data_IF_284956573295
#
_entry.id   IF_284956573295
#
_cell.length_a   1.000
_cell.length_b   1.000
_cell.length_c   1.000
_cell.angle_alpha   90.00
_cell.angle_beta   90.00
_cell.angle_gamma   90.00
#
_symmetry.space_group_name_H-M   'P 1'
#
loop_
_entity.id
_entity.type
_entity.pdbx_description
1 polymer ?
#
# COMPACT_ATOMS: atom_id res chain seq x y z
N UNK A 1 10.53 23.86 16.23
CA UNK A 1 10.24 22.76 16.46
C UNK A 1 8.86 22.41 16.40
N UNK A 2 8.19 22.90 17.11
CA UNK A 2 6.64 22.69 17.35
C UNK A 2 6.24 22.71 15.74
N UNK A 3 6.40 23.18 14.85
CA UNK A 3 5.87 23.66 13.38
C UNK A 3 6.23 22.53 12.96
N UNK A 4 7.37 22.02 12.70
CA UNK A 4 8.04 21.10 11.63
C UNK A 4 7.40 19.46 12.24
N UNK A 5 7.29 19.74 13.57
CA UNK A 5 6.61 18.14 14.27
C UNK A 5 5.22 18.05 14.03
N UNK A 6 4.40 19.35 13.77
CA UNK A 6 2.87 19.62 13.62
C UNK A 6 2.86 19.36 12.15
N UNK A 7 3.71 19.73 11.18
CA UNK A 7 3.79 18.83 9.71
C UNK A 7 3.93 18.01 9.43
N UNK A 8 5.01 17.34 10.18
CA UNK A 8 5.36 15.60 9.70
C UNK A 8 4.47 15.05 10.55
N UNK A 9 3.42 15.38 11.90
CA UNK A 9 2.44 14.38 11.91
C UNK A 9 1.50 14.43 11.51
N UNK A 10 0.85 15.85 10.79
CA UNK A 10 -0.26 15.77 9.11
C UNK A 10 -0.05 14.91 8.56
N UNK A 11 1.14 15.12 7.79
CA UNK A 11 1.76 14.68 6.57
C UNK A 11 1.92 12.77 7.02
N UNK A 12 2.03 12.51 7.89
CA UNK A 12 1.79 10.70 8.58
C UNK A 12 0.35 10.43 8.62
N UNK A 13 -0.24 11.61 9.46
CA UNK A 13 -1.59 11.14 9.82
C UNK A 13 -2.80 11.19 8.79
N UNK A 14 -2.15 12.35 7.19
CA UNK A 14 -3.03 12.46 6.46
C UNK A 14 -2.79 11.03 5.13
N UNK A 15 -2.22 10.36 5.65
CA UNK A 15 -1.88 8.85 4.48
C UNK A 15 -1.33 9.75 3.50
N UNK A 16 -0.37 10.50 3.82
CA UNK A 16 0.50 11.35 2.50
C UNK A 16 1.31 10.72 2.59
N UNK A 17 1.85 10.00 3.12
CA UNK A 17 2.95 9.49 3.40
C UNK A 17 3.13 7.72 2.42
N UNK A 18 2.25 7.06 2.68
CA UNK A 18 2.15 6.23 1.83
C UNK A 18 1.30 6.40 0.43
N UNK A 19 0.54 7.34 0.90
CA UNK A 19 0.15 7.62 -1.02
C UNK A 19 1.21 8.07 -1.76
N UNK A 20 2.65 8.15 -1.34
CA UNK A 20 3.61 8.58 -2.25
C UNK A 20 4.04 7.17 -2.08
N UNK A 21 4.07 6.45 -1.06
CA UNK A 21 4.62 5.08 -1.27
C UNK A 21 4.04 4.11 -2.52
N UNK A 22 2.74 4.14 -2.93
CA UNK A 22 1.71 3.74 -3.41
C UNK A 22 2.00 4.29 -4.91
N UNK A 23 2.51 5.59 -5.46
CA UNK A 23 2.80 6.23 -6.48
C UNK A 23 4.46 5.19 -6.77
N UNK A 24 5.17 5.26 -5.87
CA UNK A 24 6.57 4.61 -5.83
C UNK A 24 6.27 3.67 -6.69
N UNK A 25 5.68 2.41 -6.44
CA UNK A 25 5.59 1.17 -6.49
C UNK A 25 4.40 1.53 -8.18
N UNK A 26 4.07 1.88 -8.12
CA UNK A 26 2.77 2.86 -9.92
C UNK A 26 4.43 2.96 -10.73
N UNK A 27 4.91 3.91 -10.39
CA UNK A 27 6.45 4.10 -11.21
C UNK A 27 7.42 3.00 -11.06
N UNK A 28 7.84 1.98 -10.34
CA UNK A 28 8.58 1.53 -10.59
C UNK A 28 8.02 0.19 -11.90
N UNK A 29 6.47 -0.34 -11.53
CA UNK A 29 5.84 -0.88 -12.78
C UNK A 29 5.93 0.00 -14.20
N UNK A 30 5.94 1.43 -14.13
CA UNK A 30 6.12 2.00 -15.34
C UNK A 30 7.26 2.16 -16.34
N UNK A 31 8.58 2.30 -14.99
CA UNK A 31 9.49 1.89 -15.84
C UNK A 31 10.18 0.68 -15.68
N UNK A 32 9.69 -0.41 -15.19
CA UNK A 32 9.94 -1.94 -15.43
C UNK A 32 9.87 -2.46 -16.56
N UNK A 33 8.62 -1.65 -17.21
CA UNK A 33 7.89 -2.31 -17.93
C UNK A 33 7.72 -1.29 -19.27
N UNK A 34 8.46 -0.04 -19.07
CA UNK A 34 8.27 1.14 -19.80
C UNK A 34 6.85 1.44 -20.68
N UNK A 35 6.00 1.80 -19.59
CA UNK A 35 4.76 2.08 -19.53
C UNK A 35 4.47 3.45 -20.49
N UNK A 36 3.93 3.89 -21.22
CA UNK A 36 3.46 4.98 -20.99
C UNK A 36 2.10 5.60 -20.46
N UNK A 37 1.79 6.20 -19.28
CA UNK A 37 0.44 6.04 -19.13
C UNK A 37 0.22 7.77 -18.84
N UNK A 38 -0.88 7.87 -18.86
CA UNK A 38 -1.52 9.44 -18.59
C UNK A 38 -0.84 10.22 -17.29
N UNK A 39 -1.15 11.68 -17.69
CA UNK A 39 -0.72 12.49 -16.37
C UNK A 39 -1.97 12.03 -14.96
N UNK A 40 -3.32 12.35 -15.55
CA UNK A 40 -4.10 11.73 -14.90
C UNK A 40 -4.42 10.60 -14.09
N UNK A 41 -3.30 9.82 -14.81
CA UNK A 41 -3.31 8.29 -13.75
C UNK A 41 -2.62 8.75 -12.59
N UNK A 42 -1.28 9.14 -12.88
CA UNK A 42 -0.71 9.56 -11.43
C UNK A 42 -1.64 10.37 -10.28
N UNK A 43 -2.07 11.36 -10.93
CA UNK A 43 -2.62 12.11 -10.13
C UNK A 43 -4.30 11.33 -9.35
N UNK A 44 -4.71 10.47 -9.90
CA UNK A 44 -5.61 9.42 -9.83
C UNK A 44 -5.50 8.57 -8.67
N UNK A 45 -4.37 7.77 -8.83
CA UNK A 45 -3.85 6.88 -8.21
C UNK A 45 -3.21 7.53 -6.38
N UNK A 46 -2.95 8.60 -6.79
CA UNK A 46 -2.28 9.38 -5.43
C UNK A 46 -3.59 9.80 -4.46
N UNK A 47 -4.33 10.30 -5.08
CA UNK A 47 -6.03 11.23 -4.65
C UNK A 47 -6.26 9.59 -4.12
N UNK A 48 -6.41 8.37 -4.78
CA UNK A 48 -7.37 7.23 -4.31
C UNK A 48 -6.96 7.32 -3.48
N UNK A 49 -5.55 6.68 -3.24
CA UNK A 49 -4.92 6.35 -2.18
C UNK A 49 -5.09 7.11 -0.90
N UNK A 50 -5.12 8.55 -1.07
CA UNK A 50 -5.47 9.64 0.52
C UNK A 50 -6.66 9.08 0.52
N UNK A 51 -7.67 9.31 -0.75
CA UNK A 51 -8.84 9.29 -0.20
C UNK A 51 -9.23 8.12 0.44
N UNK A 52 -8.84 6.73 0.12
CA UNK A 52 -8.62 5.03 0.79
C UNK A 52 -8.54 5.29 1.95
N UNK A 53 -7.40 5.39 2.17
CA UNK A 53 -6.47 5.34 3.27
C UNK A 53 -7.35 6.35 4.64
N UNK A 54 -7.37 7.56 4.30
CA UNK A 54 -8.61 8.42 5.00
C UNK A 54 -9.53 7.81 5.56
N UNK A 55 -10.54 7.18 4.39
CA UNK A 55 -11.54 7.15 4.56
C UNK A 55 -12.00 5.75 5.22
N UNK A 56 -10.71 4.76 5.23
CA UNK A 56 -10.84 3.38 6.40
C UNK A 56 -10.35 4.02 7.90
N UNK A 57 -9.10 4.73 7.60
CA UNK A 57 -9.02 5.35 9.00
C UNK A 57 -9.70 5.98 9.87
N UNK A 58 -10.44 7.10 9.27
CA UNK A 58 -11.24 7.73 10.27
C UNK A 58 -13.10 7.71 10.07
N UNK A 59 -13.31 6.90 8.87
CA UNK A 59 -14.96 6.78 8.91
C UNK A 59 -15.56 6.64 10.59
N UNK A 60 -14.97 5.46 10.75
CA UNK A 60 -15.90 5.17 12.36
C UNK A 60 -15.47 6.64 13.34
N UNK A 61 -14.59 6.82 12.90
CA UNK A 61 -14.88 8.52 13.82
C UNK A 61 -15.06 9.88 14.11
N UNK A 62 -15.37 9.39 12.26
CA UNK A 62 -16.63 10.64 11.84
C UNK A 62 -18.08 10.04 11.77
N UNK A 63 -18.47 9.08 12.35
CA UNK A 63 -19.52 8.81 12.51
C UNK A 63 -20.34 8.54 13.36
N UNK A 64 -19.98 9.25 14.70
CA UNK A 64 -20.72 9.32 15.73
C UNK A 64 -20.65 10.19 16.13
N UNK A 65 -21.69 10.74 17.17
CA UNK A 65 -21.94 11.59 18.07
C UNK A 65 -21.27 12.27 19.05
N UNK A 66 -20.07 11.83 18.95
CA UNK A 66 -18.89 12.04 20.26
C UNK A 66 -18.11 13.38 20.69
N UNK A 67 -18.29 14.25 20.80
CA UNK A 67 -17.39 15.25 21.46
C UNK A 67 -16.49 15.51 21.00
N UNK A 68 -16.50 17.23 20.36
CA UNK A 68 -15.32 17.88 19.79
C UNK A 68 -14.66 17.09 19.35
N UNK A 69 -14.41 16.82 17.65
CA UNK A 69 -13.69 16.67 17.00
C UNK A 69 -11.88 17.62 16.93
N UNK A 70 -11.14 16.86 17.55
CA UNK A 70 -9.81 17.69 17.80
C UNK A 70 -9.73 18.27 16.42
N UNK A 71 -9.12 19.18 16.41
CA UNK A 71 -8.77 20.83 15.55
C UNK A 71 -7.82 20.03 13.98
N UNK A 72 -6.98 19.09 14.48
CA UNK A 72 -6.13 18.34 13.63
C UNK A 72 -7.16 17.33 12.57
N UNK A 73 -7.85 16.51 13.26
CA UNK A 73 -8.80 16.15 12.62
C UNK A 73 -9.75 16.59 11.76
N UNK A 74 -10.29 18.07 12.18
CA UNK A 74 -11.05 18.58 11.58
C UNK A 74 -10.24 18.73 10.09
N UNK A 75 -9.09 19.58 10.11
CA UNK A 75 -8.27 19.71 9.38
C UNK A 75 -8.15 18.49 8.43
N UNK A 76 -7.59 17.66 9.01
CA UNK A 76 -7.68 15.70 7.87
C UNK A 76 -8.72 15.57 7.57
N UNK A 77 -10.31 15.90 7.63
CA UNK A 77 -11.63 15.68 7.15
C UNK A 77 -11.35 16.59 5.84
N UNK A 78 -11.45 18.04 6.67
CA UNK A 78 -11.03 19.08 4.94
C UNK A 78 -10.36 18.46 3.70
N UNK A 79 -9.28 18.07 3.92
CA UNK A 79 -8.43 17.83 3.23
C UNK A 79 -8.84 16.87 2.79
N UNK A 80 -8.81 15.48 3.18
CA UNK A 80 -9.57 14.23 2.57
C UNK A 80 -11.11 14.56 1.68
N UNK A 81 -11.67 14.91 1.83
CA UNK A 81 -12.79 15.97 1.19
C UNK A 81 -12.50 16.22 -0.07
N UNK A 82 -11.48 17.59 -0.13
CA UNK A 82 -10.74 18.19 -1.23
C UNK A 82 -10.04 17.66 -1.95
N UNK A 83 -9.74 16.27 -1.66
CA UNK A 83 -9.02 15.10 -2.31
C UNK A 83 -9.91 14.41 -2.76
N UNK A 84 -11.02 13.87 -2.41
CA UNK A 84 -12.09 13.06 -2.88
C UNK A 84 -12.66 13.84 -4.40
N UNK A 85 -12.96 14.97 -3.40
CA UNK A 85 -13.65 15.76 -5.17
C UNK A 85 -12.29 16.10 -6.30
N UNK A 86 -11.34 16.51 -6.21
CA UNK A 86 -10.09 16.60 -7.00
C UNK A 86 -9.99 14.97 -7.55
N UNK A 87 -9.95 13.44 -6.73
CA UNK A 87 -10.40 12.75 -7.29
C UNK A 87 -11.36 11.86 -8.43
N UNK A 88 -12.67 12.78 -8.45
CA UNK A 88 -13.57 13.05 -8.70
C UNK A 88 -13.84 13.61 -10.11
N UNK A 89 -13.11 14.88 -10.22
CA UNK A 89 -12.67 15.15 -11.37
C UNK A 89 -11.61 14.70 -12.66
N UNK A 90 -10.53 14.19 -11.69
CA UNK A 90 -9.63 13.74 -12.76
C UNK A 90 -9.91 12.23 -13.18
N UNK A 91 -11.11 11.87 -12.51
CA UNK A 91 -11.93 10.62 -12.99
C UNK A 91 -12.13 10.35 -14.36
N UNK A 92 -12.97 11.83 -14.51
CA UNK A 92 -13.51 11.82 -15.78
C UNK A 92 -12.73 12.14 -16.72
N UNK A 93 -11.26 12.03 -16.91
CA UNK A 93 -10.44 12.50 -18.14
C UNK A 93 -10.15 11.24 -18.11
N UNK A 94 -10.49 10.01 -17.45
CA UNK A 94 -9.62 8.75 -17.84
C UNK A 94 -10.60 7.64 -18.62
N UNK A 95 -9.60 7.43 -19.47
CA UNK A 95 -10.80 6.19 -20.29
C UNK A 95 -11.42 5.12 -19.23
N UNK A 96 -12.42 4.91 -20.07
CA UNK A 96 -13.84 4.05 -19.14
C UNK A 96 -12.93 2.86 -18.55
N UNK A 97 -12.28 2.41 -19.89
CA UNK A 97 -11.96 0.77 -19.87
C UNK A 97 -10.50 0.76 -17.86
N UNK A 98 -9.89 1.76 -18.39
CA UNK A 98 -8.99 2.25 -16.82
C UNK A 98 -9.70 2.57 -15.84
N UNK A 99 -10.69 3.39 -15.82
CA UNK A 99 -11.94 3.22 -14.55
C UNK A 99 -12.51 2.06 -14.35
N UNK A 100 -13.00 1.22 -15.43
CA UNK A 100 -13.50 -0.17 -14.95
C UNK A 100 -12.62 -1.12 -14.31
N UNK A 101 -11.21 -1.14 -14.31
CA UNK A 101 -9.92 -1.77 -14.01
C UNK A 101 -9.99 -1.02 -12.21
N UNK A 102 -9.67 0.38 -12.49
CA UNK A 102 -9.23 0.98 -11.11
C UNK A 102 -10.63 0.63 -10.36
N UNK A 103 -12.06 0.59 -10.46
CA UNK A 103 -13.44 0.61 -10.05
C UNK A 103 -13.20 -1.14 -9.32
N UNK A 104 -12.86 -2.18 -9.75
CA UNK A 104 -12.61 -3.30 -9.16
C UNK A 104 -11.95 -3.26 -7.92
N UNK A 105 -11.14 -2.59 -8.28
CA UNK A 105 -9.97 -2.60 -6.60
C UNK A 105 -10.33 -1.57 -5.70
N UNK A 106 -10.98 -0.21 -6.35
CA UNK A 106 -11.72 0.55 -5.39
C UNK A 106 -12.97 0.23 -4.60
N UNK A 107 -13.75 -1.04 -4.99
CA UNK A 107 -14.92 -1.48 -4.50
C UNK A 107 -14.56 -2.11 -3.73
N UNK A 108 -13.60 -3.60 -3.54
CA UNK A 108 -12.73 -3.65 -2.81
C UNK A 108 -12.19 -3.23 -1.41
N UNK A 109 -11.67 -2.03 -1.74
CA UNK A 109 -11.38 -0.97 -0.99
C UNK A 109 -12.35 -0.63 0.13
N UNK A 110 -13.75 -0.28 -0.82
CA UNK A 110 -14.99 0.01 0.02
C UNK A 110 -15.85 -0.96 0.65
N UNK A 111 -15.68 -2.43 0.28
CA UNK A 111 -16.08 -3.47 0.99
C UNK A 111 -14.99 -3.76 2.62
N UNK A 112 -13.97 -3.07 2.18
CA UNK A 112 -13.02 -3.39 3.07
C UNK A 112 -13.73 -3.13 4.53
N UNK A 113 -13.79 -1.64 4.26
CA UNK A 113 -14.77 -0.56 5.41
C UNK A 113 -15.62 -0.47 5.70
N UNK A 114 -16.69 -0.78 4.66
CA UNK A 114 -18.06 -0.52 4.56
C UNK A 114 -18.07 -2.29 4.78
N UNK A 115 -19.36 -2.45 5.65
CA UNK A 115 -19.78 -4.47 5.77
C UNK A 115 -20.82 -4.44 4.70
N UNK A 116 -20.52 -5.79 4.06
CA UNK A 116 -20.83 -6.55 3.17
C UNK A 116 -21.35 -7.60 3.50
N UNK A 117 -21.64 -8.46 4.33
CA UNK A 117 -22.73 -9.53 4.80
C UNK A 117 -22.63 -9.45 6.57
N UNK A 118 -24.03 -9.90 6.97
CA UNK A 118 -24.10 -10.46 8.48
C UNK A 118 -23.41 -8.96 9.60
N UNK A 119 -23.51 -7.50 8.62
CA UNK A 119 -22.56 -6.38 9.81
C UNK A 119 -21.19 -6.96 10.00
N UNK A 120 -20.52 -7.41 9.05
CA UNK A 120 -18.82 -8.33 9.28
C UNK A 120 -18.49 -7.47 7.68
N UNK A 121 -17.58 -6.30 7.91
CA UNK A 121 -16.20 -5.63 6.83
C UNK A 121 -14.91 -6.99 6.54
N UNK A 122 -14.09 -7.05 5.44
CA UNK A 122 -13.69 -7.38 4.89
C UNK A 122 -12.33 -6.99 6.23
N UNK A 123 -12.29 -5.98 6.61
CA UNK A 123 -11.43 -5.67 7.39
C UNK A 123 -11.55 -6.78 9.40
N UNK A 124 -12.93 -7.17 9.06
CA UNK A 124 -12.63 -7.94 10.58
C UNK A 124 -12.56 -9.36 10.06
N UNK A 125 -12.45 -9.75 9.10
CA UNK A 125 -12.45 -11.11 8.79
C UNK A 125 -11.24 -11.38 8.78
N UNK A 126 -11.09 -12.55 9.86
CA UNK A 126 -9.35 -13.29 9.90
C UNK A 126 -8.59 -13.46 9.18
N UNK A 127 -7.17 -12.90 9.18
CA UNK A 127 -6.38 -13.31 8.12
C UNK A 127 -6.27 -13.03 6.75
N UNK A 128 -7.44 -12.68 6.21
CA UNK A 128 -8.44 -12.16 5.03
C UNK A 128 -7.36 -10.62 4.76
N UNK A 129 -7.91 -9.97 6.11
CA UNK A 129 -7.52 -8.33 5.62
C UNK A 129 -6.37 -7.94 5.01
N UNK A 130 -5.00 -8.95 5.22
CA UNK A 130 -3.62 -8.49 4.74
C UNK A 130 -3.84 -9.05 3.30
N UNK A 131 -4.45 -9.95 3.04
CA UNK A 131 -4.50 -10.44 1.35
C UNK A 131 -5.17 -9.19 0.25
N UNK A 132 -6.65 -8.58 0.98
CA UNK A 132 -7.46 -7.75 0.56
C UNK A 132 -6.62 -6.38 0.30
N UNK A 133 -5.52 -5.45 0.76
CA UNK A 133 -4.95 -4.72 0.92
C UNK A 133 -3.88 -5.17 -0.02
N UNK A 134 -3.00 -5.92 0.34
CA UNK A 134 -2.30 -6.71 -0.93
C UNK A 134 -2.45 -6.60 -2.33
N UNK A 135 -3.96 -7.15 -2.37
CA UNK A 135 -4.47 -7.36 -3.88
C UNK A 135 -4.73 -5.86 -4.49
N UNK A 136 -5.55 -5.00 -3.51
CA UNK A 136 -5.61 -3.31 -4.03
C UNK A 136 -4.67 -3.16 -4.72
N UNK A 137 -3.25 -2.85 -3.49
CA UNK A 137 -1.97 -2.59 -3.85
C UNK A 137 -1.51 -2.85 -5.36
N UNK A 138 -1.05 -4.21 -5.19
CA UNK A 138 -0.90 -5.03 -6.74
C UNK A 138 -1.94 -4.53 -7.70
N UNK A 139 -2.91 -4.63 -7.60
CA UNK A 139 -4.30 -4.05 -8.89
C UNK A 139 -3.98 -2.55 -9.16
N UNK A 140 -3.95 -1.61 -8.32
CA UNK A 140 -3.57 -0.64 -8.67
C UNK A 140 -2.29 0.40 -9.26
N UNK A 141 -1.27 -0.72 -8.52
CA UNK A 141 -0.02 0.06 -8.71
C UNK A 141 0.68 -1.59 -10.27
N UNK A 142 0.20 -2.39 -10.67
CA UNK A 142 0.70 -3.22 -11.50
C UNK A 142 -0.80 -3.13 -12.55
N UNK A 143 -1.88 -3.85 -12.57
CA UNK A 143 -2.87 -3.97 -13.46
C UNK A 143 -2.86 -2.54 -14.23
N UNK A 144 -3.83 -1.39 -13.31
CA UNK A 144 -4.71 0.02 -13.74
C UNK A 144 -3.28 0.41 -14.81
N UNK A 145 -2.00 0.57 -14.90
CA UNK A 145 -0.76 1.16 -15.38
C UNK A 145 -1.08 0.28 -16.68
N UNK A 146 -1.08 -1.05 -16.38
CA UNK A 146 -0.98 -1.57 -17.22
C UNK A 146 -2.25 -1.55 -18.77
N UNK A 147 -3.55 -1.42 -18.20
CA UNK A 147 -4.60 -1.45 -18.67
C UNK A 147 -4.70 0.35 -19.64
N UNK A 148 -4.09 1.34 -18.68
CA UNK A 148 -4.20 2.48 -19.34
C UNK A 148 -2.93 2.31 -20.05
N UNK A 149 -1.94 1.83 -20.15
CA UNK A 149 -0.73 2.24 -21.25
C UNK A 149 -1.27 0.95 -22.45
N UNK A 150 -2.21 0.27 -22.13
CA UNK A 150 -3.00 -0.56 -23.50
C UNK A 150 -2.03 -1.40 -24.04
N UNK A 151 -0.90 -1.90 -22.98
CA UNK A 151 -0.20 -2.87 -23.58
C UNK A 151 -0.76 -4.55 -23.29
N UNK A 152 -0.28 -5.07 -23.87
CA UNK A 152 -1.08 -6.68 -23.67
C UNK A 152 -0.41 -7.10 -22.26
N UNK A 153 -1.11 -8.33 -21.82
CA UNK A 153 -0.46 -8.86 -20.32
C UNK A 153 0.30 -10.05 -20.89
N UNK A 154 1.27 -10.07 -20.10
CA UNK A 154 1.93 -11.21 -20.44
C UNK A 154 2.69 -12.29 -19.29
N UNK A 155 3.07 -13.09 -19.36
CA UNK A 155 3.48 -14.19 -18.33
C UNK A 155 4.29 -13.44 -16.72
N UNK A 156 5.17 -12.13 -17.24
CA UNK A 156 5.87 -11.42 -16.50
C UNK A 156 5.21 -10.69 -15.92
N UNK A 157 4.19 -9.89 -16.52
CA UNK A 157 3.09 -8.58 -15.95
C UNK A 157 2.03 -9.66 -14.92
N UNK A 158 1.91 -11.02 -14.59
CA UNK A 158 1.15 -11.64 -14.07
C UNK A 158 2.35 -12.32 -12.72
N UNK A 159 3.27 -12.53 -12.93
CA UNK A 159 4.75 -12.67 -11.93
C UNK A 159 4.44 -11.34 -11.07
N UNK A 160 4.75 -10.05 -11.70
CA UNK A 160 5.12 -8.69 -10.79
C UNK A 160 4.24 -8.67 -10.22
N UNK A 161 2.75 -8.61 -10.54
CA UNK A 161 1.55 -8.53 -9.52
C UNK A 161 1.61 -9.38 -8.88
N UNK A 162 2.38 -10.49 -9.04
CA UNK A 162 2.12 -11.67 -7.62
C UNK A 162 3.27 -11.66 -6.76
N UNK A 163 4.21 -10.97 -6.75
CA UNK A 163 5.83 -10.09 -6.69
C UNK A 163 5.02 -8.96 -5.59
N UNK A 164 4.20 -8.21 -6.49
CA UNK A 164 3.79 -7.18 -5.70
C UNK A 164 2.71 -7.66 -4.28
N UNK A 165 2.23 -8.66 -4.86
CA UNK A 165 1.31 -8.99 -3.69
C UNK A 165 1.69 -9.55 -2.11
N UNK A 166 2.97 -10.03 -2.99
CA UNK A 166 3.88 -11.15 -1.81
C UNK A 166 4.56 -9.87 -0.86
N UNK A 167 5.00 -8.94 -1.50
CA UNK A 167 6.09 -7.66 -1.08
C UNK A 167 5.06 -7.07 -0.14
N UNK A 168 3.53 -6.53 -0.67
CA UNK A 168 2.77 -5.73 0.29
C UNK A 168 1.97 -6.35 1.32
N UNK A 169 2.48 -7.71 1.43
CA UNK A 169 1.78 -8.67 2.69
C UNK A 169 3.16 -8.76 3.29
N UNK A 170 4.20 -8.90 2.98
CA UNK A 170 5.63 -8.66 3.90
C UNK A 170 5.59 -7.19 4.58
N UNK A 171 5.44 -5.90 3.80
CA UNK A 171 5.29 -4.18 4.39
C UNK A 171 4.25 -4.36 5.56
N UNK A 172 3.15 -5.08 5.04
CA UNK A 172 1.88 -5.16 6.86
C UNK A 172 2.71 -5.70 7.80
N UNK A 173 3.85 -6.77 7.78
CA UNK A 173 3.50 -7.71 9.24
C UNK A 173 4.50 -6.90 10.18
N UNK A 174 5.23 -5.78 9.83
CA UNK A 174 5.82 -5.22 10.96
C UNK A 174 4.46 -4.45 11.72
N UNK A 175 3.40 -4.21 10.90
CA UNK A 175 2.09 -2.85 11.51
C UNK A 175 1.21 -4.25 12.57
N UNK A 176 1.42 -5.57 11.44
CA UNK A 176 0.96 -6.92 12.61
C UNK A 176 1.08 -6.68 14.07
N UNK A 177 2.84 -7.02 13.87
CA UNK A 177 3.83 -6.91 15.09
C UNK A 177 3.35 -5.79 16.32
N UNK A 178 3.45 -4.54 15.88
CA UNK A 178 3.38 -3.46 16.33
C UNK A 178 2.12 -3.87 16.88
N UNK A 179 0.56 -4.17 16.45
CA UNK A 179 -0.46 -3.90 16.77
C UNK A 179 -1.11 -4.95 17.96
N UNK A 180 -0.27 -5.88 18.13
CA UNK A 180 -0.58 -7.23 18.73
C UNK A 180 -0.71 -6.83 20.37
N UNK A 181 -0.20 -5.46 21.27
CA UNK A 181 -0.57 -5.35 22.38
C UNK A 181 -2.10 -4.52 22.59
N UNK A 182 -2.61 -4.17 21.06
CA UNK A 182 -3.78 -3.56 21.03
C UNK A 182 -5.04 -4.19 20.28
N UNK A 183 -4.91 -5.12 19.38
CA UNK A 183 -5.43 -6.00 18.90
C UNK A 183 -6.26 -6.99 19.46
N UNK A 184 -7.45 -7.21 19.37
CA UNK A 184 -8.14 -7.94 20.23
C UNK A 184 -7.96 -9.39 19.58
N UNK A 185 -7.82 -10.30 20.62
CA UNK A 185 -7.61 -12.14 20.38
C UNK A 185 -8.38 -12.07 19.02
N UNK A 186 -9.46 -12.09 19.24
CA UNK A 186 -10.57 -12.51 17.71
C UNK A 186 -10.31 -12.27 16.52
N UNK A 187 -9.69 -10.52 16.49
CA UNK A 187 -8.96 -10.54 15.10
C UNK A 187 -8.13 -11.60 14.47
N UNK A 188 -7.56 -12.61 15.33
CA UNK A 188 -6.45 -13.76 14.60
C UNK A 188 -5.32 -13.19 13.54
N UNK A 189 -4.96 -12.23 13.71
CA UNK A 189 -3.57 -11.46 12.95
C UNK A 189 -2.89 -12.87 13.00
N UNK A 190 -2.17 -12.49 11.90
CA UNK A 190 -0.62 -13.66 11.68
C UNK A 190 0.44 -14.05 13.48
N UNK A 191 0.43 -12.86 13.59
CA UNK A 191 1.01 -12.75 15.23
C UNK A 191 0.36 -13.42 16.18
N UNK A 192 -1.02 -13.15 16.22
CA UNK A 192 -1.80 -14.17 16.97
C UNK A 192 -1.88 -14.84 17.06
N UNK A 193 -2.13 -15.58 15.31
CA UNK A 193 -2.14 -17.07 15.25
C UNK A 193 -0.75 -18.31 15.78
N UNK A 194 0.26 -17.94 15.08
CA UNK A 194 1.58 -18.12 15.00
C UNK A 194 2.70 -17.73 15.80
N UNK A 195 2.16 -16.46 16.51
CA UNK A 195 3.18 -15.82 16.81
C UNK A 195 4.24 -14.85 16.48
N UNK A 196 4.97 -13.91 17.68
CA UNK A 196 5.55 -12.57 16.82
C UNK A 196 6.90 -13.18 15.81
N UNK A 197 7.73 -14.40 16.87
CA UNK A 197 8.74 -15.26 15.90
C UNK A 197 8.47 -15.51 14.87
N UNK A 198 6.88 -16.13 14.59
CA UNK A 198 7.15 -17.15 13.45
C UNK A 198 6.58 -16.53 12.42
N UNK A 199 5.83 -15.17 12.46
CA UNK A 199 5.65 -14.04 11.53
C UNK A 199 6.49 -13.28 11.01
N UNK A 200 7.97 -13.36 11.67
CA UNK A 200 9.23 -13.05 10.60
C UNK A 200 9.55 -13.77 10.18
N UNK A 201 9.34 -15.07 10.22
CA UNK A 201 10.35 -15.69 9.52
C UNK A 201 9.38 -16.69 8.04
N UNK A 202 7.96 -15.86 8.23
CA UNK A 202 6.81 -16.25 7.41
C UNK A 202 7.25 -14.73 6.50
N UNK A 203 7.77 -13.45 7.05
CA UNK A 203 8.01 -12.46 6.56
C UNK A 203 9.46 -12.75 5.31
N UNK A 204 10.10 -13.20 6.09
CA UNK A 204 11.53 -13.39 5.26
C UNK A 204 11.21 -14.82 4.21
N UNK A 205 10.14 -15.75 4.51
CA UNK A 205 9.84 -16.78 3.65
C UNK A 205 9.00 -15.95 2.08
N UNK A 206 8.25 -15.16 2.80
CA UNK A 206 7.75 -14.56 1.46
C UNK A 206 8.06 -13.45 0.63
N UNK A 207 9.41 -12.98 1.21
CA UNK A 207 10.23 -12.56 0.65
C UNK A 207 11.65 -13.34 -0.50
N UNK A 208 11.54 -14.62 0.21
CA UNK A 208 12.36 -15.12 -0.75
C UNK A 208 11.37 -15.34 -1.82
N UNK A 209 10.03 -16.37 -1.57
CA UNK A 209 9.32 -16.42 -2.40
C UNK A 209 9.40 -15.27 -3.80
N UNK A 210 9.24 -14.36 -3.18
CA UNK A 210 8.78 -12.86 -4.18
C UNK A 210 10.59 -12.67 -5.32
N UNK A 211 11.39 -12.96 -4.58
CA UNK A 211 12.78 -13.24 -5.43
C UNK A 211 13.06 -14.42 -6.19
N UNK A 212 12.22 -15.71 -5.91
CA UNK A 212 12.20 -16.70 -6.90
C UNK A 212 11.23 -16.65 -8.34
N UNK A 213 10.36 -15.67 -7.88
CA UNK A 213 9.20 -15.37 -8.90
C UNK A 213 10.16 -14.57 -10.31
N UNK A 214 11.15 -13.85 -9.70
CA UNK A 214 12.10 -13.15 -10.28
C UNK A 214 12.78 -14.23 -11.23
N UNK A 215 13.08 -15.01 -11.31
CA UNK A 215 13.69 -15.81 -12.07
C UNK A 215 13.13 -16.76 -13.34
N UNK A 216 11.54 -16.46 -12.95
CA UNK A 216 10.77 -17.03 -13.78
C UNK A 216 9.83 -16.54 -15.04
N UNK A 217 11.06 -15.28 -14.86
CA UNK A 217 10.65 -14.10 -15.69
C UNK A 217 11.31 -14.25 -17.17
N UNK A 218 10.46 -13.74 -18.40
CA UNK A 218 11.49 -14.43 -19.73
C UNK A 218 12.45 -12.82 -19.49
N UNK A 219 11.65 -11.63 -19.58
CA UNK A 219 12.42 -10.63 -19.87
C UNK A 219 13.08 -10.10 -18.17
N UNK A 220 14.75 -9.31 -18.48
CA UNK A 220 15.63 -9.48 -16.96
C UNK A 220 16.01 -8.60 -17.67
N UNK A 221 15.97 -7.20 -15.90
CA UNK A 221 16.56 -6.17 -16.49
C UNK A 221 17.22 -5.83 -14.99
N UNK A 222 18.78 -6.44 -15.30
CA UNK A 222 19.64 -5.78 -14.11
C UNK A 222 19.63 -5.11 -12.92
N UNK A 223 19.40 -4.11 -13.96
CA UNK A 223 18.64 -2.55 -12.46
C UNK A 223 17.96 -3.05 -11.61
N UNK A 224 16.99 -3.36 -12.33
CA UNK A 224 15.99 -4.00 -11.60
C UNK A 224 15.67 -4.56 -10.35
N UNK A 225 16.39 -6.10 -10.86
CA UNK A 225 17.17 -7.38 -10.10
C UNK A 225 17.76 -6.84 -8.74
N UNK A 226 18.91 -5.67 -8.89
CA UNK A 226 19.62 -5.29 -8.14
C UNK A 226 18.80 -4.40 -6.73
N UNK A 227 17.79 -3.84 -7.64
CA UNK A 227 16.89 -2.87 -6.63
C UNK A 227 15.94 -3.76 -5.82
N UNK A 228 15.53 -4.61 -6.63
CA UNK A 228 14.24 -5.37 -5.37
C UNK A 228 15.07 -6.51 -4.85
N UNK A 229 16.45 -6.74 -5.04
CA UNK A 229 17.13 -7.30 -3.95
C UNK A 229 17.50 -7.00 -2.98
N UNK A 230 18.47 -5.43 -3.21
CA UNK A 230 18.29 -4.36 -1.88
C UNK A 230 16.75 -4.25 -1.13
N UNK A 231 15.85 -3.96 -1.95
CA UNK A 231 14.68 -3.56 -1.29
C UNK A 231 14.15 -4.93 0.11
N UNK A 232 14.25 -6.05 -0.77
CA UNK A 232 14.20 -6.98 -0.23
C UNK A 232 14.81 -7.52 1.24
N UNK A 233 16.36 -7.27 0.70
CA UNK A 233 17.15 -7.40 2.52
C UNK A 233 16.55 -6.36 3.27
N UNK A 234 16.90 -5.04 2.84
CA UNK A 234 16.23 -4.11 3.67
C UNK A 234 15.00 -4.47 4.31
N UNK A 235 13.69 -4.85 3.91
CA UNK A 235 12.30 -5.22 4.32
C UNK A 235 12.59 -6.00 5.18
N UNK A 236 13.30 -7.26 4.77
CA UNK A 236 13.72 -8.53 5.93
C UNK A 236 14.21 -8.22 7.29
N UNK A 237 15.10 -7.02 7.30
CA UNK A 237 15.82 -6.45 8.32
C UNK A 237 14.98 -5.59 9.28
N UNK A 238 13.79 -5.22 8.20
CA UNK A 238 12.97 -4.31 9.21
C UNK A 238 12.00 -5.38 9.99
N UNK A 239 11.22 -6.83 9.20
CA UNK A 239 10.78 -7.44 9.42
C UNK A 239 11.49 -7.88 10.56
N UNK A 240 12.58 -8.49 10.80
CA UNK A 240 13.27 -9.09 11.84
C UNK A 240 13.42 -7.95 13.25
N UNK A 241 13.47 -6.89 12.41
CA UNK A 241 13.67 -5.66 13.89
C UNK A 241 12.35 -5.39 14.71
N UNK A 242 11.26 -5.63 13.88
CA UNK A 242 10.41 -5.08 14.41
C UNK A 242 10.27 -5.95 15.82
N UNK A 243 9.13 -5.04 16.38
CA UNK A 243 8.89 -5.23 17.98
C UNK A 243 7.76 -4.88 18.20
N UNK A 244 6.82 -5.55 19.15
CA UNK A 244 5.46 -5.54 19.70
C UNK A 244 5.69 -3.48 20.03
N UNK A 245 6.53 -3.54 21.05
CA UNK A 245 6.82 -2.08 21.10
C UNK A 245 8.05 -1.39 20.50
N UNK A 246 7.48 -0.69 19.83
CA UNK A 246 8.85 0.06 19.07
C UNK A 246 8.23 1.44 18.51
N UNK A 247 8.89 2.14 18.06
CA UNK A 247 8.86 3.80 17.86
C UNK A 247 8.01 3.83 17.09
N UNK A 248 7.17 5.00 17.64
CA UNK A 248 5.64 5.30 17.11
C UNK A 248 6.24 5.68 15.27
N UNK A 249 6.85 6.18 14.95
CA UNK A 249 7.13 6.07 13.11
C UNK A 249 8.53 4.91 12.84
N UNK A 250 8.43 3.70 13.58
CA UNK A 250 8.95 2.39 12.62
C UNK A 250 8.03 2.31 11.78
N UNK A 251 6.63 1.77 11.69
CA UNK A 251 5.99 0.89 11.20
C UNK A 251 5.86 2.13 9.97
N UNK A 252 5.22 3.48 10.45
CA UNK A 252 4.47 4.16 9.58
C UNK A 252 5.00 5.54 8.75
N UNK A 253 6.35 5.37 9.18
CA UNK A 253 6.92 5.92 7.78
C UNK A 253 8.47 4.91 7.72
N UNK A 254 9.32 4.46 8.26
CA UNK A 254 10.59 3.53 7.77
C UNK A 254 9.81 2.57 7.42
N UNK A 255 8.99 1.49 7.23
CA UNK A 255 8.20 0.48 6.62
C UNK A 255 7.47 1.03 5.57
N UNK A 256 6.43 1.82 6.02
CA UNK A 256 5.83 2.21 4.56
C UNK A 256 6.58 3.13 3.60
N UNK A 257 7.22 3.82 3.70
CA UNK A 257 8.03 4.33 2.81
C UNK A 257 9.22 4.08 2.20
N UNK A 258 9.51 2.81 2.54
CA UNK A 258 10.26 1.47 1.70
C UNK A 258 9.93 1.26 0.49
N UNK A 259 9.10 1.88 -0.34
CA UNK A 259 8.55 1.60 -1.92
C UNK A 259 9.36 2.89 -2.65
N UNK A 260 9.35 4.20 -1.37
CA UNK A 260 9.80 4.86 -2.51
C UNK A 260 11.74 4.80 -2.07
N UNK A 261 11.85 4.15 -1.53
CA UNK A 261 13.65 3.74 -1.35
C UNK A 261 13.51 3.07 -2.45
N UNK A 262 12.80 2.15 -2.53
CA UNK A 262 12.93 1.11 -3.66
C UNK A 262 12.85 2.04 -5.01
N UNK A 263 12.55 3.22 -5.73
CA UNK A 263 12.12 3.67 -6.56
C UNK A 263 13.53 4.53 -7.10
N UNK A 264 13.62 5.16 -5.51
CA UNK A 264 15.56 5.70 -5.91
C UNK A 264 16.38 4.80 -5.72
N UNK A 265 16.30 3.39 -5.78
CA UNK A 265 17.60 2.19 -6.19
C UNK A 265 17.20 1.92 -7.57
N UNK A 266 16.13 2.05 -8.02
CA UNK A 266 15.78 1.64 -9.07
C UNK A 266 16.26 2.73 -10.57
N UNK A 267 15.80 3.54 -10.32
CA UNK A 267 16.41 5.11 -10.51
C UNK A 267 17.83 5.07 -10.93
N UNK A 268 18.88 4.49 -9.44
CA UNK A 268 20.59 4.67 -9.58
C UNK A 268 20.77 4.07 -10.44
N UNK A 269 20.51 2.88 -10.17
CA UNK A 269 20.62 1.52 -10.97
C UNK A 269 20.44 1.45 -12.34
N UNK A 270 19.59 2.10 -12.58
CA UNK A 270 19.54 2.46 -14.07
C UNK A 270 20.41 3.09 -14.92
N UNK A 271 20.95 4.49 -14.20
CA UNK A 271 22.05 5.59 -14.49
C UNK A 271 23.10 5.07 -14.16
N UNK A 272 23.65 3.94 -13.93
CA UNK A 272 24.84 3.37 -14.03
C UNK A 272 25.02 2.10 -14.66
#
# INVERSE_FOLDING_TARGET
MKVLRGVFAFYINSSIHVALAVLAFLAITVMEYNLTIPIELWAFVFLGALTGYNFVKYAKVAGLHHRRLTNSLKTIQVFSALCFVLLGIIAFQLSITTLLAAAGFGLTTFFYAVPFIKSKNLRRLSGVKIFVVAFVWAGVTVIVPVVASEVCFSGDLMLTFLQRVLIVIALILPFEIRDVPYDAQNLNTVPHKVGVKATKLIGEGVLLLCLVFEFFKEDYQVSYIISLLSFCVVLGWLIVVSKTQQSRYFASFWVEGLPIFWLALFILFENL
#
